data_IF_146044175870
#
_entry.id   IF_146044175870
#
_cell.length_a   1.000
_cell.length_b   1.000
_cell.length_c   1.000
_cell.angle_alpha   90.00
_cell.angle_beta   90.00
_cell.angle_gamma   90.00
#
_symmetry.space_group_name_H-M   'P 1'
#
loop_
_entity.id
_entity.type
_entity.pdbx_description
1 polymer ?
#
# COMPACT_ATOMS: atom_id res chain seq x y z
N UNK A 1 4.09 -7.64 1.61
CA UNK A 1 3.78 -7.51 3.16
C UNK A 1 4.48 -6.40 3.62
N UNK A 2 5.92 -6.25 3.84
CA UNK A 2 6.42 -4.80 4.72
C UNK A 2 5.98 -3.38 3.85
N UNK A 3 6.04 -3.59 2.43
CA UNK A 3 5.16 -2.29 1.91
C UNK A 3 4.18 -1.88 2.72
N UNK A 4 2.79 -2.71 3.02
CA UNK A 4 1.67 -2.39 3.49
C UNK A 4 1.88 -2.33 4.88
N UNK A 5 3.46 -2.55 5.55
CA UNK A 5 3.19 -2.74 6.85
C UNK A 5 2.27 -3.68 7.78
N UNK A 6 2.41 -4.71 6.53
CA UNK A 6 1.10 -5.96 7.38
C UNK A 6 1.98 -6.94 7.37
N UNK A 7 2.03 -8.32 8.73
CA UNK A 7 2.30 -9.37 8.16
C UNK A 7 1.98 -10.24 7.23
N UNK A 8 3.18 -11.34 7.22
CA UNK A 8 2.71 -12.48 6.18
C UNK A 8 1.68 -13.19 6.40
N UNK A 9 1.41 -13.39 7.50
CA UNK A 9 0.16 -13.92 8.02
C UNK A 9 -1.24 -13.24 7.98
N UNK A 10 -0.78 -12.00 7.70
CA UNK A 10 -2.41 -11.03 7.48
C UNK A 10 -3.32 -11.55 6.63
N UNK A 11 -4.44 -11.62 7.00
CA UNK A 11 -6.25 -11.58 6.40
C UNK A 11 -5.80 -10.57 4.93
N UNK A 12 -6.37 -10.77 4.16
CA UNK A 12 -7.06 -9.91 3.34
C UNK A 12 -7.76 -8.59 3.91
N UNK A 13 -9.02 -8.89 4.75
CA UNK A 13 -9.33 -7.79 6.01
C UNK A 13 -8.10 -6.95 6.42
N UNK A 14 -7.08 -7.11 6.87
CA UNK A 14 -6.17 -6.35 7.46
C UNK A 14 -5.42 -6.00 6.15
N UNK A 15 -4.56 -6.25 4.89
CA UNK A 15 -4.18 -5.99 3.62
C UNK A 15 -4.90 -4.92 3.62
N UNK A 16 -6.39 -4.82 3.44
CA UNK A 16 -7.48 -3.83 2.95
C UNK A 16 -7.21 -2.57 4.02
N UNK A 17 -7.05 -2.60 5.11
CA UNK A 17 -7.45 -2.47 6.41
C UNK A 17 -5.90 -1.47 6.12
N UNK A 18 -4.59 -1.68 5.97
CA UNK A 18 -3.30 -1.08 5.85
C UNK A 18 -3.46 -0.03 4.46
N UNK A 19 -3.76 -0.97 3.29
CA UNK A 19 -3.66 0.03 2.52
C UNK A 19 -5.11 1.05 2.35
N UNK A 20 -6.05 1.21 3.57
CA UNK A 20 -6.88 2.20 3.41
C UNK A 20 -6.04 2.88 4.14
N UNK A 21 -5.67 2.70 5.03
CA UNK A 21 -4.62 3.20 6.24
C UNK A 21 -3.43 5.04 5.60
N UNK A 22 -3.26 3.57 4.83
CA UNK A 22 -1.97 4.40 3.55
C UNK A 22 -2.29 5.19 3.01
N UNK A 23 -3.45 5.24 1.89
CA UNK A 23 -4.39 5.90 1.44
C UNK A 23 -4.92 7.46 1.79
N UNK A 24 -5.24 7.06 3.28
CA UNK A 24 -5.96 8.60 4.05
C UNK A 24 -4.45 9.18 4.17
N UNK A 25 -3.16 8.37 4.74
CA UNK A 25 -1.97 9.41 4.93
C UNK A 25 -1.54 10.17 3.92
N UNK A 26 -1.73 9.20 2.71
CA UNK A 26 -1.03 10.10 1.73
C UNK A 26 -1.84 10.88 0.69
N UNK A 27 -3.65 10.84 1.12
CA UNK A 27 -4.37 11.44 0.47
C UNK A 27 -4.30 12.61 0.14
N UNK A 28 -4.70 13.32 -0.87
CA UNK A 28 -3.82 14.70 -1.48
C UNK A 28 -4.82 15.94 -0.63
N UNK A 29 -5.82 15.53 -0.08
CA UNK A 29 -6.88 16.44 0.49
C UNK A 29 -5.90 16.54 2.24
N UNK A 30 -5.11 15.97 2.90
CA UNK A 30 -4.45 16.20 3.90
C UNK A 30 -2.96 16.74 3.78
N UNK A 31 -2.41 16.68 2.00
CA UNK A 31 -1.20 17.46 1.23
C UNK A 31 -1.62 18.73 1.07
N UNK A 32 -2.85 19.39 1.40
CA UNK A 32 -3.24 20.53 0.86
C UNK A 32 -3.07 21.99 1.96
N UNK A 33 -1.70 21.45 3.13
CA UNK A 33 -0.80 22.26 3.81
C UNK A 33 0.78 21.77 3.33
N UNK A 34 1.05 20.68 2.55
CA UNK A 34 2.33 20.40 2.32
C UNK A 34 2.66 20.11 0.76
N UNK A 35 2.28 21.19 0.09
CA UNK A 35 2.55 20.94 -1.44
C UNK A 35 4.03 21.86 -1.18
N UNK A 36 5.00 20.95 -1.35
CA UNK A 36 6.45 21.51 -1.85
C UNK A 36 5.95 21.73 -3.10
N UNK A 37 7.14 23.06 -3.62
CA UNK A 37 7.44 23.54 -4.86
C UNK A 37 7.99 22.35 -5.78
N UNK A 38 8.65 21.34 -5.16
CA UNK A 38 10.26 20.58 -5.97
C UNK A 38 9.39 19.49 -6.66
N UNK A 39 7.64 19.25 -6.71
CA UNK A 39 7.31 18.14 -7.47
C UNK A 39 7.80 16.60 -6.83
N UNK A 40 8.98 16.43 -5.82
CA UNK A 40 9.27 15.48 -5.50
C UNK A 40 7.84 14.71 -4.51
N UNK A 41 6.83 14.23 -4.98
CA UNK A 41 5.70 13.63 -4.37
C UNK A 41 6.23 12.50 -3.85
N UNK A 42 7.28 12.54 -2.74
CA UNK A 42 7.70 11.26 -1.67
C UNK A 42 6.58 9.80 -1.39
N UNK A 43 5.68 10.42 -1.26
CA UNK A 43 4.71 9.96 -1.09
C UNK A 43 3.24 8.84 -2.59
N UNK A 44 3.61 9.94 -3.59
CA UNK A 44 3.28 9.08 -4.68
C UNK A 44 4.02 7.60 -4.91
N UNK A 45 5.31 8.18 -5.00
CA UNK A 45 5.85 6.22 -4.88
C UNK A 45 5.79 5.21 -3.99
N UNK A 46 5.36 5.35 -2.69
CA UNK A 46 4.96 4.71 -1.23
C UNK A 46 3.75 4.50 -1.68
N UNK A 47 2.83 4.76 -2.23
CA UNK A 47 1.43 5.00 -2.12
C UNK A 47 1.39 3.66 -3.73
N UNK A 48 2.12 4.13 -4.76
CA UNK A 48 2.00 3.10 -5.87
C UNK A 48 2.34 1.52 -5.80
N UNK A 49 3.92 1.57 -4.61
CA UNK A 49 4.20 0.71 -4.16
C UNK A 49 4.06 -0.21 -3.07
N UNK A 50 2.15 0.44 -2.66
CA UNK A 50 1.37 0.06 -1.52
C UNK A 50 0.38 -0.82 -2.58
N UNK A 51 0.23 0.51 -3.53
CA UNK A 51 -1.00 -0.33 -4.35
C UNK A 51 -0.80 -1.62 -5.24
N UNK A 52 0.78 -1.65 -5.72
CA UNK A 52 1.21 -3.21 -5.85
C UNK A 52 0.88 -4.11 -5.46
N UNK A 53 1.70 -3.75 -3.73
CA UNK A 53 1.74 -5.21 -2.91
C UNK A 53 -0.22 -5.05 -2.39
N UNK A 54 -0.98 -4.15 -2.51
CA UNK A 54 -2.70 -4.51 -2.35
C UNK A 54 -2.89 -5.55 -3.49
N UNK A 55 -2.65 -5.24 -4.79
CA UNK A 55 -3.08 -5.95 -6.01
C UNK A 55 -2.77 -7.55 -5.91
N UNK A 56 -1.76 -7.92 -5.15
CA UNK A 56 -0.88 -9.17 -5.17
C UNK A 56 -1.88 -9.60 -4.07
N UNK A 57 -2.08 -9.04 -2.88
CA UNK A 57 -2.12 -9.83 -2.08
C UNK A 57 -4.09 -9.77 -1.27
N UNK A 58 -4.69 -8.70 -1.98
CA UNK A 58 -6.02 -8.90 -2.21
C UNK A 58 -6.64 -9.86 -3.01
N UNK A 59 -5.84 -10.37 -3.90
CA UNK A 59 -6.14 -12.17 -4.73
C UNK A 59 -5.85 -13.19 -4.29
N UNK A 60 -6.62 -14.07 -3.72
CA UNK A 60 -5.89 -15.18 -2.62
C UNK A 60 -5.13 -15.75 -4.05
N UNK A 61 -5.98 -15.92 -5.05
CA UNK A 61 -4.83 -17.04 -5.78
C UNK A 61 -3.18 -16.17 -6.25
N UNK A 62 -3.33 -14.85 -6.78
CA UNK A 62 -2.12 -14.30 -7.04
C UNK A 62 -1.02 -14.05 -5.51
N UNK A 63 -1.61 -14.36 -4.50
CA UNK A 63 -1.06 -14.33 -3.05
C UNK A 63 -0.21 -16.04 -2.63
N UNK A 64 -1.06 -16.81 -2.84
CA UNK A 64 -0.66 -18.18 -2.88
C UNK A 64 0.13 -18.10 -4.22
N UNK A 65 -0.02 -17.92 -5.31
CA UNK A 65 1.48 -18.08 -6.34
C UNK A 65 2.81 -17.20 -5.63
N UNK A 66 2.74 -15.94 -5.03
CA UNK A 66 3.34 -15.39 -4.67
C UNK A 66 4.40 -16.26 -3.25
N UNK A 67 3.48 -16.60 -2.75
CA UNK A 67 3.72 -17.52 -1.09
C UNK A 67 4.31 -18.63 -1.75
N UNK A 68 3.67 -19.55 -2.40
CA UNK A 68 4.57 -20.27 -3.20
C UNK A 68 5.55 -20.75 -3.83
N UNK A 69 5.86 -19.49 -4.17
CA UNK A 69 7.67 -19.33 -5.73
C UNK A 69 8.50 -18.58 -4.28
N UNK A 70 7.87 -18.38 -3.14
CA UNK A 70 8.77 -17.76 -2.46
C UNK A 70 10.01 -18.73 -1.68
#
# INVERSE_FOLDING_TARGET
YAILGVDSAATTSEITRAYRSIAIKHHPDRRRGRANPTGQDDGDEKFVEAQAAYEILKDDAKREFYDAGG
#
